data_IF_058340780997
#
_entry.id   IF_058340780997
#
_cell.length_a   1.000
_cell.length_b   1.000
_cell.length_c   1.000
_cell.angle_alpha   90.00
_cell.angle_beta   90.00
_cell.angle_gamma   90.00
#
_symmetry.space_group_name_H-M   'P 1'
#
loop_
_entity.id
_entity.type
_entity.pdbx_description
1 polymer ?
#
# COMPACT_ATOMS: atom_id res chain seq x y z
N UNK A 1 -20.62 22.66 0.52
CA UNK A 1 -19.93 23.04 -0.44
C UNK A 1 -19.24 21.57 -1.13
N UNK A 2 -19.03 21.69 -2.66
CA UNK A 2 -18.88 20.31 -2.36
C UNK A 2 -17.56 20.57 -3.29
N UNK A 3 -16.82 19.26 -2.84
CA UNK A 3 -15.45 18.68 -3.68
C UNK A 3 -15.60 18.79 -5.28
N UNK A 4 -14.50 19.73 -5.94
CA UNK A 4 -14.52 19.72 -7.38
C UNK A 4 -14.45 18.52 -8.21
N UNK A 5 -15.08 17.90 -9.29
CA UNK A 5 -15.49 16.95 -10.11
C UNK A 5 -14.80 17.42 -11.36
N UNK A 6 -14.31 18.28 -11.75
CA UNK A 6 -13.81 18.97 -13.16
C UNK A 6 -12.97 18.54 -13.25
N UNK A 7 -12.64 17.43 -14.97
CA UNK A 7 -11.78 17.15 -15.61
C UNK A 7 -11.48 17.24 -16.76
N UNK A 8 -9.82 16.94 -17.09
CA UNK A 8 -9.86 17.41 -18.19
C UNK A 8 -8.78 16.87 -19.29
N UNK A 9 -8.52 16.42 -20.04
CA UNK A 9 -7.31 15.84 -21.15
C UNK A 9 -6.25 16.48 -20.46
N UNK A 10 -4.98 15.65 -20.69
CA UNK A 10 -3.48 16.32 -20.53
C UNK A 10 -3.08 16.82 -21.67
N UNK A 11 -2.35 17.97 -21.89
CA UNK A 11 -1.88 18.31 -23.47
C UNK A 11 -0.88 17.16 -23.63
N UNK A 12 -1.10 16.39 -24.32
CA UNK A 12 0.11 15.25 -24.39
C UNK A 12 1.63 16.00 -24.86
N UNK A 13 1.53 16.49 -26.08
CA UNK A 13 2.97 16.85 -26.61
C UNK A 13 3.27 18.23 -25.47
N UNK A 14 2.35 19.04 -24.67
CA UNK A 14 2.71 20.15 -24.18
C UNK A 14 3.48 19.84 -22.31
N UNK A 15 3.10 18.87 -22.26
CA UNK A 15 3.11 17.63 -20.99
C UNK A 15 4.48 17.26 -21.33
N UNK A 16 4.74 16.52 -22.25
CA UNK A 16 5.86 15.64 -22.79
C UNK A 16 7.20 16.68 -23.14
N UNK A 17 7.01 17.28 -23.39
CA UNK A 17 8.04 19.03 -23.30
C UNK A 17 8.30 19.44 -22.21
N UNK A 18 7.19 20.05 -21.08
CA UNK A 18 7.61 20.14 -20.01
C UNK A 18 8.57 19.13 -18.78
N UNK A 19 7.88 18.21 -19.26
CA UNK A 19 8.31 17.11 -18.71
C UNK A 19 10.23 16.57 -18.99
N UNK A 20 10.23 16.78 -20.11
CA UNK A 20 11.56 16.75 -20.54
C UNK A 20 12.38 17.92 -20.83
N UNK A 21 11.91 19.19 -20.23
CA UNK A 21 12.66 20.41 -20.12
C UNK A 21 13.08 20.97 -18.56
N UNK A 22 11.92 20.01 -17.93
CA UNK A 22 12.08 20.87 -16.28
C UNK A 22 13.33 19.67 -15.75
N UNK A 23 14.37 20.71 -14.44
CA UNK A 23 14.77 20.10 -13.58
C UNK A 23 14.48 19.12 -12.62
N UNK A 24 14.85 18.04 -12.57
CA UNK A 24 14.23 16.82 -11.62
C UNK A 24 13.48 16.21 -12.77
N UNK A 25 13.09 16.23 -13.98
CA UNK A 25 11.97 15.97 -14.47
C UNK A 25 12.34 14.21 -14.55
N UNK A 26 11.28 13.38 -15.56
CA UNK A 26 11.69 11.84 -15.37
C UNK A 26 12.82 11.46 -16.18
N UNK A 27 13.30 10.66 -16.52
CA UNK A 27 14.52 10.10 -17.43
C UNK A 27 13.92 10.18 -18.67
N UNK A 28 12.29 9.27 -18.65
CA UNK A 28 11.49 9.15 -20.08
C UNK A 28 10.56 9.61 -19.67
N UNK A 29 10.17 10.85 -20.38
CA UNK A 29 8.60 11.29 -20.55
C UNK A 29 7.40 10.97 -20.58
N UNK A 30 7.58 10.08 -21.90
CA UNK A 30 6.24 9.27 -22.16
C UNK A 30 6.06 7.77 -20.95
N UNK A 31 7.07 7.57 -19.91
CA UNK A 31 6.39 6.46 -19.15
C UNK A 31 5.96 7.51 -17.60
N UNK A 32 6.12 9.02 -18.01
CA UNK A 32 4.84 9.70 -16.71
C UNK A 32 3.71 10.28 -16.48
N UNK A 33 3.12 10.06 -18.45
CA UNK A 33 2.38 10.69 -19.33
C UNK A 33 1.99 10.37 -20.32
N UNK A 34 0.35 9.16 -20.45
CA UNK A 34 -0.35 8.95 -21.45
C UNK A 34 -0.77 9.82 -22.46
N UNK A 35 -0.99 9.06 -23.65
CA UNK A 35 -1.47 9.89 -25.17
C UNK A 35 -3.01 10.36 -24.71
N UNK A 36 -3.67 9.59 -23.97
CA UNK A 36 -4.82 9.29 -23.89
C UNK A 36 -5.59 9.99 -22.27
N UNK A 37 -4.38 10.57 -21.63
CA UNK A 37 -4.96 10.68 -20.29
C UNK A 37 -5.26 12.33 -19.28
N UNK A 38 -6.39 11.85 -18.47
CA UNK A 38 -7.13 12.41 -17.95
C UNK A 38 -6.73 13.10 -16.58
N UNK A 39 -7.00 14.24 -16.25
CA UNK A 39 -6.45 14.62 -14.85
C UNK A 39 -8.11 15.16 -13.90
N UNK A 40 -8.05 14.81 -12.83
CA UNK A 40 -9.02 15.23 -11.85
C UNK A 40 -8.49 16.74 -11.24
N UNK A 41 -9.63 17.59 -10.90
CA UNK A 41 -9.26 19.12 -10.35
C UNK A 41 -9.21 18.38 -8.74
N UNK A 42 -7.74 18.52 -7.98
CA UNK A 42 -7.09 17.65 -6.71
C UNK A 42 -7.65 19.11 -5.50
N UNK A 43 -7.56 20.11 -6.00
CA UNK A 43 -8.15 21.16 -5.19
C UNK A 43 -9.19 21.01 -4.02
N UNK A 44 -10.03 20.13 -3.97
CA UNK A 44 -11.42 20.47 -3.36
C UNK A 44 -12.19 21.08 -3.69
N UNK A 45 -12.56 21.94 -2.80
CA UNK A 45 -13.68 22.92 -3.05
C UNK A 45 -13.32 24.01 -2.81
N UNK A 46 -13.95 24.95 -4.03
CA UNK A 46 -13.34 26.13 -4.67
C UNK A 46 -14.37 26.79 -5.12
N UNK A 47 -14.32 28.41 -5.79
CA UNK A 47 -15.02 28.81 -6.88
C UNK A 47 -14.80 28.58 -8.13
N UNK A 48 -15.88 28.84 -8.78
CA UNK A 48 -15.58 28.70 -10.56
C UNK A 48 -15.07 30.17 -10.78
N UNK A 49 -14.20 30.87 -10.14
CA UNK A 49 -13.72 31.71 -11.02
C UNK A 49 -11.68 31.44 -10.40
N UNK A 50 -12.06 30.47 -9.43
CA UNK A 50 -10.44 29.55 -9.43
C UNK A 50 -10.36 28.95 -10.80
N UNK A 51 -9.14 28.96 -10.99
CA UNK A 51 -8.73 27.67 -11.83
C UNK A 51 -8.49 26.36 -11.34
N UNK A 52 -8.73 25.13 -12.01
CA UNK A 52 -8.73 23.93 -11.67
C UNK A 52 -7.04 23.63 -11.94
N UNK A 53 -6.73 22.46 -10.72
CA UNK A 53 -5.58 22.15 -11.16
C UNK A 53 -5.06 20.58 -10.86
N UNK A 54 -4.62 20.35 -11.38
CA UNK A 54 -4.64 18.83 -11.96
C UNK A 54 -2.65 18.17 -11.32
N UNK A 55 -2.21 17.89 -11.22
CA UNK A 55 -0.65 17.29 -10.89
C UNK A 55 -0.48 16.60 -11.36
N UNK A 56 0.89 16.09 -12.07
CA UNK A 56 1.68 15.31 -12.81
C UNK A 56 2.94 15.05 -12.59
N UNK A 57 3.88 16.12 -11.91
CA UNK A 57 4.85 15.46 -11.53
C UNK A 57 5.93 15.82 -10.31
N UNK A 58 6.27 15.23 -9.76
CA UNK A 58 7.25 15.66 -8.20
C UNK A 58 8.45 15.69 -9.26
N UNK A 59 9.06 16.84 -8.90
CA UNK A 59 10.56 17.18 -9.49
C UNK A 59 11.60 16.30 -8.47
N UNK A 60 12.83 15.93 -8.69
CA UNK A 60 13.49 15.00 -7.96
C UNK A 60 14.50 16.44 -8.17
N UNK A 61 14.03 17.58 -7.35
CA UNK A 61 15.29 18.76 -6.68
C UNK A 61 15.33 18.82 -5.12
N UNK A 62 16.04 19.58 -4.69
CA UNK A 62 16.15 20.27 -3.53
C UNK A 62 14.76 21.48 -3.32
N UNK A 63 14.46 21.97 -4.53
CA UNK A 63 13.89 23.26 -4.48
C UNK A 63 12.31 22.99 -4.58
N UNK A 64 11.88 22.03 -4.15
CA UNK A 64 10.83 21.34 -3.48
C UNK A 64 8.93 21.97 -4.92
N UNK A 65 9.70 22.00 -6.59
CA UNK A 65 8.93 22.28 -7.52
C UNK A 65 7.67 21.05 -8.16
N UNK A 66 7.08 20.74 -8.44
CA UNK A 66 5.88 20.08 -9.00
C UNK A 66 5.43 20.77 -10.44
N UNK A 67 5.10 19.67 -11.19
CA UNK A 67 4.74 19.87 -12.42
C UNK A 67 2.94 20.13 -12.10
N UNK A 68 2.55 21.28 -12.45
CA UNK A 68 1.07 21.20 -12.40
C UNK A 68 0.27 21.70 -13.81
N UNK A 69 -0.88 21.12 -14.39
CA UNK A 69 -1.57 21.45 -15.09
C UNK A 69 -2.70 22.06 -14.68
N UNK A 70 -2.56 23.63 -14.85
CA UNK A 70 -4.03 24.56 -14.63
C UNK A 70 -4.69 25.12 -15.60
N UNK A 71 -6.10 24.69 -15.55
CA UNK A 71 -7.30 24.99 -16.61
C UNK A 71 -8.47 25.76 -16.25
N UNK A 72 -8.70 26.33 -17.10
CA UNK A 72 -10.72 27.19 -16.52
C UNK A 72 -11.36 26.77 -17.87
N UNK A 73 -12.55 27.06 -17.50
CA UNK A 73 -13.52 26.65 -18.72
C UNK A 73 -13.57 25.01 -18.89
N UNK A 74 -14.14 24.99 -20.12
CA UNK A 74 -14.62 23.60 -20.30
C UNK A 74 -15.01 23.28 -21.69
N UNK A 75 -14.48 22.05 -22.30
CA UNK A 75 -14.47 21.63 -23.85
C UNK A 75 -13.79 22.60 -24.39
N UNK A 76 -14.72 23.20 -25.69
CA UNK A 76 -13.51 24.06 -26.51
C UNK A 76 -13.19 25.44 -26.20
N UNK A 77 -13.69 25.94 -25.21
CA UNK A 77 -13.52 26.92 -24.10
C UNK A 77 -12.76 26.33 -22.92
N UNK A 78 -11.90 25.68 -23.03
CA UNK A 78 -10.94 25.56 -22.13
C UNK A 78 -9.83 26.17 -22.76
N UNK A 79 -8.83 26.77 -21.37
CA UNK A 79 -7.61 27.78 -21.46
C UNK A 79 -6.69 26.73 -20.38
N UNK A 80 -6.12 26.32 -20.68
CA UNK A 80 -4.97 25.62 -19.77
C UNK A 80 -3.16 26.47 -19.48
N UNK A 81 -2.72 25.97 -18.78
CA UNK A 81 -1.11 26.46 -19.11
C UNK A 81 -0.42 24.85 -18.10
N UNK A 82 0.67 24.50 -18.31
CA UNK A 82 1.61 24.35 -17.56
C UNK A 82 2.57 24.97 -16.34
N UNK A 83 2.94 24.80 -15.31
CA UNK A 83 3.42 25.04 -14.47
C UNK A 83 4.10 24.59 -13.37
N UNK A 84 6.07 25.13 -13.40
CA UNK A 84 6.45 24.85 -12.69
C UNK A 84 6.10 25.12 -11.03
N UNK A 85 5.88 24.59 -10.19
CA UNK A 85 5.02 25.41 -8.81
C UNK A 85 5.79 25.08 -7.72
N UNK A 86 6.35 25.57 -6.80
CA UNK A 86 7.18 25.02 -5.70
C UNK A 86 5.72 24.50 -4.46
N UNK A 87 6.00 23.58 -3.93
CA UNK A 87 5.05 23.53 -3.07
C UNK A 87 4.59 24.38 -1.78
N UNK A 88 3.55 24.48 -1.51
CA UNK A 88 2.63 25.19 -0.13
C UNK A 88 3.47 25.03 0.94
N UNK A 89 3.79 26.18 1.71
CA UNK A 89 4.79 25.75 2.91
C UNK A 89 3.71 25.41 4.22
N UNK A 90 2.56 25.48 3.91
CA UNK A 90 1.82 25.14 4.96
C UNK A 90 1.67 23.57 5.92
N UNK A 91 1.79 23.47 6.92
CA UNK A 91 2.08 22.43 8.10
C UNK A 91 0.65 22.29 8.97
N UNK A 92 0.76 20.90 8.62
CA UNK A 92 -0.28 20.43 10.09
C UNK A 92 0.24 19.82 10.49
N UNK A 93 -0.30 20.02 11.93
CA UNK A 93 0.56 19.21 12.88
C UNK A 93 -0.41 18.95 13.93
N UNK A 94 -0.63 17.60 14.44
CA UNK A 94 -1.63 16.92 15.09
C UNK A 94 -0.93 16.38 16.04
N UNK A 95 -1.24 17.31 17.49
CA UNK A 95 -0.40 16.73 18.72
C UNK A 95 -0.47 15.77 19.49
N UNK A 96 -1.69 14.98 19.10
CA UNK A 96 -1.95 13.79 19.60
C UNK A 96 -1.24 12.73 19.27
N UNK A 97 -1.41 12.53 17.80
CA UNK A 97 -0.47 11.56 17.51
C UNK A 97 1.52 11.91 17.00
N UNK A 98 1.45 13.15 17.04
CA UNK A 98 2.97 14.10 16.76
C UNK A 98 3.06 14.05 15.45
N UNK A 99 2.60 13.97 14.59
CA UNK A 99 2.31 13.81 13.32
C UNK A 99 2.12 15.32 12.52
N UNK A 100 3.15 15.28 11.36
CA UNK A 100 3.32 16.62 10.31
C UNK A 100 3.36 16.46 9.40
N UNK A 101 1.84 17.24 8.57
CA UNK A 101 1.83 16.61 7.80
C UNK A 101 2.02 17.94 6.88
N UNK A 102 2.83 17.93 5.87
CA UNK A 102 3.58 19.10 4.46
C UNK A 102 1.79 19.11 3.39
N UNK A 103 1.29 20.25 3.40
CA UNK A 103 0.49 20.35 2.09
C UNK A 103 1.20 20.26 1.09
N UNK A 104 0.14 19.14 -0.03
CA UNK A 104 1.06 18.78 -1.15
C UNK A 104 0.92 19.30 -2.38
N UNK A 105 -0.35 21.03 -2.24
CA UNK A 105 -0.36 21.62 -3.39
C UNK A 105 0.44 22.41 -3.57
N UNK A 106 0.29 23.28 -4.68
CA UNK A 106 1.22 24.69 -4.89
C UNK A 106 1.09 25.48 -4.19
N UNK A 107 2.08 26.76 -3.86
CA UNK A 107 1.86 28.09 -3.14
C UNK A 107 0.75 28.61 -3.79
N UNK A 108 0.51 29.72 -2.92
CA UNK A 108 -1.12 30.20 -3.25
C UNK A 108 -1.70 29.17 -3.88
N UNK A 109 -2.40 27.78 -3.75
CA UNK A 109 -3.34 27.11 -4.38
C UNK A 109 -4.58 27.99 -3.51
N UNK A 110 -5.53 27.84 -4.76
CA UNK A 110 -6.90 28.51 -4.20
C UNK A 110 -7.60 27.08 -3.30
N UNK A 111 -8.71 27.53 -2.41
CA UNK A 111 -9.24 26.50 -1.93
C UNK A 111 -8.37 25.92 -0.44
N UNK A 112 -9.01 25.05 0.06
CA UNK A 112 -8.22 24.78 1.16
C UNK A 112 -7.25 23.66 1.15
N UNK A 113 -6.03 23.90 2.13
CA UNK A 113 -5.05 22.74 2.01
C UNK A 113 -5.13 20.85 1.80
N UNK A 114 -4.24 20.81 1.13
CA UNK A 114 -4.56 19.40 0.93
C UNK A 114 -4.86 18.49 2.00
N UNK A 115 -4.62 18.19 3.38
CA UNK A 115 -4.94 17.93 3.98
C UNK A 115 -6.25 18.11 5.12
N UNK A 116 -7.40 19.12 4.12
CA UNK A 116 -8.48 19.59 4.21
C UNK A 116 -9.23 18.89 3.10
N UNK A 117 -8.72 18.46 2.26
CA UNK A 117 -9.62 17.80 1.17
C UNK A 117 -9.79 16.38 1.77
N UNK A 118 -10.79 16.29 1.77
CA UNK A 118 -11.94 14.88 2.09
C UNK A 118 -12.02 14.07 1.10
N UNK A 119 -11.36 12.68 1.21
CA UNK A 119 -11.17 11.63 0.15
C UNK A 119 -12.24 10.41 0.90
N UNK A 120 -13.52 10.27 0.36
CA UNK A 120 -14.51 9.65 1.06
C UNK A 120 -14.29 7.71 0.46
N UNK A 121 -13.45 7.87 -0.61
CA UNK A 121 -12.76 6.48 -0.97
C UNK A 121 -12.06 6.00 -0.07
N UNK A 122 -11.21 7.21 0.02
CA UNK A 122 -9.79 6.95 0.55
C UNK A 122 -10.56 6.41 2.30
N UNK A 123 -11.23 6.85 2.47
CA UNK A 123 -11.46 6.76 4.50
C UNK A 123 -12.25 5.10 4.15
N UNK A 124 -13.18 5.23 3.27
CA UNK A 124 -13.77 3.28 3.13
C UNK A 124 -12.61 2.51 2.86
N UNK A 125 -11.32 2.52 2.03
CA UNK A 125 -10.71 2.13 2.19
C UNK A 125 -9.88 1.36 3.20
N UNK A 126 -9.47 2.43 3.90
CA UNK A 126 -8.59 2.70 4.89
C UNK A 126 -9.43 1.68 6.02
N UNK A 127 -10.36 2.11 6.41
CA UNK A 127 -12.02 1.58 7.09
C UNK A 127 -11.71 0.14 6.72
N UNK A 128 -11.96 -0.51 5.80
CA UNK A 128 -11.95 -2.10 5.67
C UNK A 128 -10.39 -2.63 5.66
N UNK A 129 -9.44 -1.56 5.25
CA UNK A 129 -7.65 -2.51 5.82
C UNK A 129 -8.10 -2.69 6.78
N UNK A 130 -8.36 -1.52 7.84
CA UNK A 130 -8.03 -1.93 9.31
C UNK A 130 -8.65 -2.92 10.09
N UNK A 131 -9.95 -3.16 9.41
CA UNK A 131 -11.02 -3.99 10.16
C UNK A 131 -10.45 -6.09 9.22
N UNK A 132 -10.06 -5.80 8.35
CA UNK A 132 -9.30 -7.00 8.05
C UNK A 132 -7.76 -7.09 8.62
N UNK A 133 -7.07 -6.22 8.95
CA UNK A 133 -5.78 -6.38 9.70
C UNK A 133 -6.57 -7.09 10.89
N UNK A 134 -7.42 -6.24 11.83
CA UNK A 134 -8.25 -7.16 13.39
C UNK A 134 -8.30 -8.10 12.99
N UNK A 135 -9.19 -8.17 11.87
CA UNK A 135 -9.63 -10.03 11.68
C UNK A 135 -8.65 -10.90 11.68
N UNK A 136 -6.98 -10.68 11.02
CA UNK A 136 -6.53 -12.00 11.05
C UNK A 136 -5.31 -11.71 12.26
N UNK A 137 -5.49 -10.30 13.04
CA UNK A 137 -4.63 -10.52 13.92
C UNK A 137 -5.86 -11.45 15.28
N UNK A 138 -7.08 -11.29 15.34
CA UNK A 138 -7.88 -11.98 15.74
C UNK A 138 -7.53 -13.19 15.66
N UNK A 139 -7.82 -13.49 14.57
CA UNK A 139 -7.86 -15.28 13.79
C UNK A 139 -6.39 -16.09 14.37
N UNK A 140 -4.97 -15.36 14.52
CA UNK A 140 -3.92 -15.59 14.65
C UNK A 140 -3.74 -15.60 16.08
N UNK A 141 -4.50 -15.30 16.66
CA UNK A 141 -4.22 -15.01 18.41
C UNK A 141 -5.38 -16.06 19.18
N UNK A 142 -6.01 -17.20 17.87
CA UNK A 142 -6.86 -17.74 18.73
C UNK A 142 -5.83 -19.21 19.42
N UNK A 143 -5.90 -19.49 20.80
CA UNK A 143 -5.34 -20.30 21.14
C UNK A 143 -5.73 -21.37 20.72
N UNK A 144 -4.84 -22.20 20.11
CA UNK A 144 -5.24 -23.78 20.12
C UNK A 144 -6.22 -24.36 21.08
N UNK A 145 -7.67 -24.35 20.64
CA UNK A 145 -8.57 -24.60 21.84
C UNK A 145 -7.76 -26.00 22.75
N UNK A 146 -8.19 -26.13 23.75
CA UNK A 146 -6.78 -27.16 24.43
C UNK A 146 -7.76 -28.27 24.24
N UNK A 147 -6.91 -29.27 23.73
CA UNK A 147 -7.17 -30.42 23.41
C UNK A 147 -8.19 -30.97 24.19
N UNK A 148 -9.56 -31.60 24.33
CA UNK A 148 -10.11 -32.47 24.77
C UNK A 148 -9.11 -33.37 26.28
N UNK A 149 -9.45 -33.34 27.15
CA UNK A 149 -8.53 -33.83 28.14
C UNK A 149 -8.83 -35.35 27.92
N UNK A 150 -7.99 -36.29 27.68
CA UNK A 150 -8.04 -37.74 27.54
C UNK A 150 -8.88 -38.23 28.23
N UNK A 151 -10.06 -38.64 27.95
CA UNK A 151 -11.21 -39.83 29.15
C UNK A 151 -10.37 -40.57 30.09
N UNK A 152 -10.25 -40.41 31.12
CA UNK A 152 -9.46 -41.43 31.95
C UNK A 152 -9.56 -42.87 31.69
N UNK A 153 -8.50 -43.44 31.68
CA UNK A 153 -7.92 -45.15 31.17
C UNK A 153 -8.83 -45.49 31.82
N UNK A 154 -9.66 -47.05 31.21
CA UNK A 154 -10.56 -47.88 32.38
C UNK A 154 -9.03 -48.53 32.95
N UNK A 155 -9.64 -48.72 34.18
CA UNK A 155 -8.00 -50.22 35.05
C UNK A 155 -7.81 -51.16 34.06
N UNK A 156 -7.15 -51.09 33.62
CA UNK A 156 -6.04 -52.68 33.26
C UNK A 156 -6.89 -53.73 34.35
N UNK A 157 -7.23 -54.92 33.44
CA UNK A 157 -7.81 -56.17 34.39
C UNK A 157 -6.42 -56.86 34.60
N UNK A 158 -6.63 -57.69 35.67
CA UNK A 158 -4.67 -58.24 35.99
C UNK A 158 -4.69 -59.66 35.38
N UNK A 159 -3.72 -59.56 34.56
CA UNK A 159 -2.91 -60.26 33.79
C UNK A 159 -2.48 -61.59 35.07
N UNK A 160 -2.08 -62.94 34.77
CA UNK A 160 -1.62 -64.02 35.28
C UNK A 160 -0.42 -64.02 35.46
N UNK A 161 0.55 -64.05 36.72
CA UNK A 161 1.77 -64.57 36.52
C UNK A 161 2.44 -65.76 35.86
N UNK A 162 3.38 -65.61 35.18
CA UNK A 162 3.71 -66.95 34.21
C UNK A 162 5.10 -67.37 35.24
N UNK A 163 5.40 -68.83 35.77
CA UNK A 163 5.95 -69.63 35.96
C UNK A 163 7.27 -69.61 35.05
N UNK A 164 8.78 -70.37 36.18
CA UNK A 164 10.09 -70.00 35.73
C UNK A 164 10.29 -71.16 34.18
N UNK A 165 11.16 -70.34 33.28
CA UNK A 165 11.28 -70.89 32.12
C UNK A 165 12.83 -72.24 32.29
N UNK A 166 12.11 -73.01 31.07
CA UNK A 166 13.00 -74.59 31.19
C UNK A 166 14.36 -73.94 30.25
N UNK A 167 15.42 -74.60 30.42
CA UNK A 167 17.13 -74.24 29.94
C UNK A 167 17.64 -74.50 28.14
N UNK A 168 17.81 -73.42 27.81
CA UNK A 168 18.86 -73.67 26.47
C UNK A 168 19.44 -75.00 25.90
N UNK A 169 19.52 -75.26 24.28
CA UNK A 169 19.91 -76.12 23.65
C UNK A 169 21.22 -75.48 23.03
N UNK A 170 21.74 -76.24 22.59
CA UNK A 170 23.88 -75.84 22.33
C UNK A 170 23.63 -75.54 20.99
N UNK A 171 24.92 -74.42 20.62
CA UNK A 171 25.49 -74.13 19.34
C UNK A 171 25.42 -74.97 18.16
N UNK A 172 25.86 -75.07 16.84
CA UNK A 172 26.06 -75.61 15.58
C UNK A 172 27.61 -75.01 14.95
N UNK A 173 28.31 -75.82 14.51
CA UNK A 173 29.73 -75.22 14.73
C UNK A 173 29.83 -74.38 13.28
N UNK A 174 30.97 -73.76 12.85
CA UNK A 174 31.22 -73.08 11.51
C UNK A 174 32.11 -73.76 10.91
N UNK A 175 31.79 -73.58 9.40
CA UNK A 175 32.24 -73.81 8.10
C UNK A 175 33.44 -73.11 7.73
N UNK A 176 34.27 -73.21 6.77
CA UNK A 176 35.85 -72.20 6.63
C UNK A 176 35.20 -71.86 5.47
N UNK A 177 36.54 -70.61 5.37
CA UNK A 177 36.69 -69.65 4.05
C UNK A 177 37.26 -70.33 2.85
N UNK A 178 36.62 -70.31 1.45
CA UNK A 178 37.75 -70.33 0.11
C UNK A 178 38.08 -68.73 -0.46
N UNK A 179 39.02 -68.21 -0.38
CA UNK A 179 39.81 -67.79 -1.14
C UNK A 179 39.96 -68.26 -2.57
N UNK A 180 40.31 -66.91 -3.34
CA UNK A 180 40.92 -66.81 -4.91
C UNK A 180 40.19 -67.02 -5.92
N UNK A 181 40.57 -66.80 -7.23
CA UNK A 181 41.61 -65.42 -7.38
C UNK A 181 41.07 -63.84 -7.83
#
# INVERSE_FOLDING_TARGET
MLQCTAVTHVPYAEALLALATMEGGPEHPPDAVEPEEFVLCELGDHDESAEHAGHLWTADTPDDQDLWLLWSGTGAHRVHRLGMLRLCPAVLRELATRTVTTCAFFDHHPGPHSFSVTDPLGDLIAAHVHSEVRRLISEGDAPDAPGEPDAPGTPDAPGTFNGPGAPGRPDTPDVPDTDAP
#
